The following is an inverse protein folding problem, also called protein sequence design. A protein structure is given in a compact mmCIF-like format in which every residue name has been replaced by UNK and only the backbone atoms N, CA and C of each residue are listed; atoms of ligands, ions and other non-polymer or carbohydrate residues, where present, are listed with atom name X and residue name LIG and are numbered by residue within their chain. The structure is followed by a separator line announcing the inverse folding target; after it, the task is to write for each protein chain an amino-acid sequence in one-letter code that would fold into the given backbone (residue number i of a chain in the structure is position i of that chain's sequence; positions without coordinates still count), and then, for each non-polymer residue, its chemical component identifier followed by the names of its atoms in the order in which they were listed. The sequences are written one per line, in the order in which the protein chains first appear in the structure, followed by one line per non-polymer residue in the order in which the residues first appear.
data_IF_232970829398
#
_entry.id   IF_232970829398
#
_cell.length_a   1.000
_cell.length_b   1.000
_cell.length_c   1.000
_cell.angle_alpha   90.00
_cell.angle_beta   90.00
_cell.angle_gamma   90.00
#
_symmetry.space_group_name_H-M   'P 1'
#
loop_
_entity.id
_entity.type
_entity.pdbx_description
1 polymer ?
#
# COMPACT_ATOMS: atom_id res chain seq x y z
N UNK A 1 -1.37 26.71 14.38
CA UNK A 1 -1.12 26.08 13.37
C UNK A 1 -0.26 26.34 12.92
N UNK A 2 0.85 25.24 12.20
CA UNK A 2 1.91 25.54 11.72
C UNK A 2 1.57 25.90 9.99
N UNK A 3 2.35 27.43 9.58
CA UNK A 3 2.24 28.01 8.13
C UNK A 3 2.99 27.15 7.04
N UNK A 4 4.04 26.16 7.27
CA UNK A 4 4.52 25.41 6.84
C UNK A 4 3.94 23.62 6.23
N UNK A 5 3.24 23.78 7.50
CA UNK A 5 2.84 21.84 7.58
C UNK A 5 1.04 22.18 6.76
N UNK A 6 0.28 22.88 7.46
CA UNK A 6 -0.95 23.11 7.30
C UNK A 6 -1.57 24.86 6.22
N UNK A 7 -0.62 25.13 5.23
CA UNK A 7 -0.91 26.60 4.80
C UNK A 7 -2.29 27.46 4.75
N UNK A 8 -3.24 26.16 3.73
CA UNK A 8 -4.69 26.53 3.75
C UNK A 8 -5.27 27.02 5.10
N UNK A 9 -5.09 26.01 6.51
CA UNK A 9 -5.52 26.14 7.28
C UNK A 9 -4.70 27.57 8.29
N UNK A 10 -3.74 27.82 7.89
CA UNK A 10 -3.05 29.11 8.83
C UNK A 10 -3.79 30.41 7.85
N UNK A 11 -4.09 30.33 6.55
CA UNK A 11 -4.98 31.53 5.94
C UNK A 11 -6.35 31.61 6.12
N UNK A 12 -7.27 30.33 6.28
CA UNK A 12 -8.42 30.57 6.80
C UNK A 12 -7.94 31.26 8.36
N UNK A 13 -7.58 31.16 9.18
CA UNK A 13 -7.34 31.57 10.61
C UNK A 13 -6.73 33.31 10.73
N UNK A 14 -5.96 33.50 9.44
CA UNK A 14 -5.60 34.63 9.58
C UNK A 14 -6.89 35.25 8.16
N UNK A 15 -7.79 34.96 7.66
CA UNK A 15 -9.11 35.41 7.76
C UNK A 15 -10.00 35.57 8.93
N UNK A 16 -10.01 34.78 9.66
CA UNK A 16 -10.85 34.82 10.72
C UNK A 16 -10.15 35.76 11.67
N UNK A 17 -9.33 36.06 11.82
CA UNK A 17 -8.44 37.37 12.89
C UNK A 17 -8.24 38.67 11.62
N UNK A 18 -8.61 38.57 10.34
CA UNK A 18 -9.01 40.07 10.22
C UNK A 18 -10.28 40.27 10.20
N UNK A 19 -11.43 39.44 10.08
CA UNK A 19 -12.89 39.84 10.21
C UNK A 19 -13.08 40.61 11.29
N UNK A 20 -12.44 40.12 12.91
CA UNK A 20 -12.76 41.04 13.75
C UNK A 20 -11.93 42.34 13.95
N UNK A 21 -11.29 42.77 12.89
CA UNK A 21 -10.62 44.63 12.43
C UNK A 21 -11.11 45.45 11.77
N UNK A 22 -12.19 45.03 11.19
CA UNK A 22 -13.24 45.52 10.46
C UNK A 22 -12.96 46.44 9.47
N UNK A 23 -11.24 45.78 8.67
CA UNK A 23 -10.51 46.87 7.62
C UNK A 23 -11.51 45.75 6.01
N UNK A 24 -11.10 44.63 6.42
CA UNK A 24 -11.54 43.66 5.20
C UNK A 24 -13.34 42.95 5.31
N UNK A 25 -13.54 43.55 3.74
CA UNK A 25 -14.65 43.15 3.21
C UNK A 25 -15.43 41.42 3.00
N UNK A 26 -14.54 41.25 4.10
CA UNK A 26 -14.57 39.42 4.15
C UNK A 26 -15.86 39.50 5.32
N UNK A 27 -16.76 38.63 5.01
CA UNK A 27 -17.59 38.10 5.84
C UNK A 27 -17.58 36.76 6.56
N UNK A 28 -18.22 36.70 7.99
CA UNK A 28 -17.68 35.43 8.36
C UNK A 28 -18.71 33.84 7.98
N UNK A 29 -19.01 34.06 6.78
CA UNK A 29 -20.29 33.39 6.73
C UNK A 29 -19.30 33.33 5.43
N UNK A 30 -18.66 33.93 4.43
CA UNK A 30 -17.36 33.14 3.45
C UNK A 30 -16.34 32.80 3.67
N UNK A 31 -15.96 32.72 5.22
CA UNK A 31 -14.87 32.02 5.67
C UNK A 31 -15.45 30.45 6.40
N UNK A 32 -16.27 30.79 7.35
CA UNK A 32 -17.21 29.30 7.40
C UNK A 32 -17.51 28.46 6.37
N UNK A 33 -17.92 29.09 4.87
CA UNK A 33 -18.05 27.90 3.44
C UNK A 33 -16.85 27.58 3.10
N UNK A 34 -15.84 28.48 2.74
CA UNK A 34 -14.59 28.08 2.78
C UNK A 34 -13.86 27.08 3.52
N UNK A 35 -13.85 26.91 4.53
CA UNK A 35 -13.62 25.96 5.65
C UNK A 35 -14.21 24.88 5.40
N UNK A 36 -15.30 24.57 5.30
CA UNK A 36 -16.48 23.72 5.11
C UNK A 36 -16.34 22.75 4.02
N UNK A 37 -15.89 23.68 2.87
CA UNK A 37 -15.46 23.10 0.94
C UNK A 37 -14.31 22.37 1.90
N UNK A 38 -13.25 22.70 2.19
CA UNK A 38 -11.78 22.50 2.23
C UNK A 38 -11.52 20.81 2.86
N UNK A 39 -12.66 20.88 3.79
CA UNK A 39 -12.83 19.76 4.88
C UNK A 39 -13.37 18.67 4.27
N UNK A 40 -14.41 19.24 3.23
CA UNK A 40 -15.68 17.94 2.06
C UNK A 40 -14.55 17.66 1.29
N UNK A 41 -13.83 18.52 0.82
CA UNK A 41 -12.28 17.96 -0.36
C UNK A 41 -11.11 17.04 0.18
N UNK A 42 -11.03 17.36 1.68
CA UNK A 42 -9.94 16.10 2.76
C UNK A 42 -10.74 14.93 2.75
N UNK A 43 -12.44 14.92 2.90
CA UNK A 43 -12.91 13.60 3.09
C UNK A 43 -13.31 13.04 1.64
N UNK A 44 -13.36 13.63 0.68
CA UNK A 44 -13.09 13.05 -0.55
C UNK A 44 -12.30 12.42 -0.82
N UNK A 45 -10.67 13.00 -0.70
CA UNK A 45 -9.20 12.56 -0.97
C UNK A 45 -9.20 11.39 -0.25
N UNK A 46 -9.55 11.29 1.51
CA UNK A 46 -9.32 10.05 2.30
C UNK A 46 -10.03 9.35 2.01
N UNK A 47 -11.29 9.20 1.53
CA UNK A 47 -12.18 7.97 0.82
C UNK A 47 -12.02 7.23 -0.55
N UNK A 48 -11.29 8.51 -1.35
CA UNK A 48 -10.75 8.03 -2.73
C UNK A 48 -9.34 7.13 -2.66
N UNK A 49 -8.98 7.57 -1.68
CA UNK A 49 -7.16 6.87 -1.14
C UNK A 49 -7.71 5.42 -0.66
N UNK A 50 -8.79 5.40 0.50
CA UNK A 50 -9.12 4.45 1.05
C UNK A 50 -9.72 3.18 0.03
N UNK A 51 -10.67 3.62 -1.07
CA UNK A 51 -11.57 2.64 -2.16
C UNK A 51 -10.33 2.31 -3.17
N UNK A 52 -9.33 3.24 -3.50
CA UNK A 52 -8.22 2.89 -4.27
C UNK A 52 -6.95 1.79 -3.65
N UNK A 53 -6.73 1.77 -2.22
CA UNK A 53 -6.03 0.86 -1.22
C UNK A 53 -7.18 -0.80 -0.97
N UNK A 54 -8.20 -0.65 -0.90
CA UNK A 54 -9.09 -1.70 -0.86
C UNK A 54 -9.42 -2.62 -2.12
N UNK A 55 -9.25 -1.49 -3.18
CA UNK A 55 -9.26 -2.56 -4.91
C UNK A 55 -7.74 -2.89 -5.00
N UNK A 56 -6.67 -2.29 -4.27
CA UNK A 56 -5.47 -2.97 -5.09
C UNK A 56 -5.39 -4.03 -4.07
N UNK A 57 -6.31 -4.34 -2.47
CA UNK A 57 -5.51 -5.17 -1.49
C UNK A 57 -6.25 -6.38 -1.90
N UNK A 58 -7.25 -6.26 -2.25
CA UNK A 58 -8.64 -6.88 -3.52
C UNK A 58 -7.94 -7.85 -4.34
N UNK A 59 -7.32 -6.92 -5.63
CA UNK A 59 -6.43 -7.67 -6.52
C UNK A 59 -5.61 -8.51 -5.93
N UNK A 60 -4.57 -7.62 -4.95
CA UNK A 60 -3.59 -8.68 -4.46
C UNK A 60 -3.68 -10.14 -3.91
N UNK A 61 -5.02 -10.15 -3.24
CA UNK A 61 -5.79 -11.51 -2.69
C UNK A 61 -6.16 -12.13 -3.52
N UNK A 62 -6.71 -11.78 -4.55
CA UNK A 62 -7.71 -12.89 -5.82
C UNK A 62 -6.06 -13.01 -6.42
N UNK A 63 -5.28 -12.15 -6.67
CA UNK A 63 -4.22 -12.86 -7.51
C UNK A 63 -3.64 -14.00 -6.71
N UNK A 64 -3.08 -13.53 -5.44
CA UNK A 64 -2.30 -14.92 -4.81
C UNK A 64 -3.44 -16.24 -4.75
N UNK A 65 -4.97 -15.93 -4.59
CA UNK A 65 -5.55 -17.25 -4.62
C UNK A 65 -5.44 -18.15 -5.58
N UNK A 66 -5.34 -17.39 -6.48
CA UNK A 66 -5.41 -18.27 -8.12
C UNK A 66 -3.94 -18.60 -8.32
N UNK A 67 -2.86 -17.94 -7.98
CA UNK A 67 -1.39 -18.74 -7.88
C UNK A 67 -1.46 -19.93 -7.38
N UNK A 68 -1.71 -21.37 -7.93
CA UNK A 68 -1.19 -22.76 -7.02
C UNK A 68 0.02 -22.76 -7.73
N UNK A 69 0.72 -22.22 -6.47
CA UNK A 69 2.19 -22.45 -6.18
C UNK A 69 2.78 -24.53 -6.17
N UNK A 70 3.10 -24.90 -6.86
CA UNK A 70 3.68 -26.48 -7.30
C UNK A 70 5.44 -26.12 -6.22
N UNK A 71 5.67 -27.11 -5.05
CA UNK A 71 7.30 -27.20 -4.95
C UNK A 71 7.58 -28.25 -6.04
N UNK A 72 7.96 -27.71 -6.50
CA UNK A 72 9.15 -28.26 -7.79
C UNK A 72 10.56 -28.65 -7.00
N UNK A 73 10.88 -28.11 -6.28
CA UNK A 73 12.55 -28.72 -6.16
C UNK A 73 12.75 -27.62 -4.70
N UNK A 74 14.30 -27.68 -4.02
CA UNK A 74 14.48 -27.35 -2.79
C UNK A 74 15.99 -27.17 -2.98
N UNK A 75 16.36 -25.87 -2.64
CA UNK A 75 17.91 -25.19 -2.47
C UNK A 75 18.32 -25.09 -1.09
N UNK A 76 19.52 -24.69 -0.35
CA UNK A 76 20.38 -24.47 0.78
C UNK A 76 20.37 -23.13 0.55
N UNK A 77 20.45 -22.44 1.56
CA UNK A 77 20.71 -20.98 2.21
C UNK A 77 22.27 -20.68 2.66
N UNK A 78 22.81 -19.99 2.14
CA UNK A 78 24.10 -19.68 3.39
C UNK A 78 23.95 -18.52 4.21
N UNK A 79 25.01 -18.24 5.26
CA UNK A 79 24.70 -17.26 6.37
C UNK A 79 24.69 -16.00 5.61
N UNK A 80 24.95 -15.19 4.09
CA UNK A 80 24.84 -14.19 3.10
C UNK A 80 23.36 -14.07 2.54
N UNK A 81 23.01 -15.41 2.67
CA UNK A 81 21.54 -15.33 2.18
C UNK A 81 21.24 -15.93 0.69
N UNK A 82 22.22 -16.43 0.16
CA UNK A 82 22.22 -16.79 -1.09
C UNK A 82 22.32 -18.37 -1.63
N UNK A 83 21.45 -18.52 -2.40
CA UNK A 83 20.87 -19.59 -2.56
C UNK A 83 21.83 -20.61 -3.06
N UNK A 84 21.93 -22.23 -3.07
CA UNK A 84 23.12 -23.12 -3.36
C UNK A 84 22.25 -24.64 -2.90
N UNK A 85 22.91 -25.58 -3.61
CA UNK A 85 22.27 -26.84 -3.47
C UNK A 85 21.28 -27.66 -3.89
N UNK A 86 20.86 -26.87 -5.02
CA UNK A 86 19.18 -27.17 -5.53
C UNK A 86 18.93 -28.68 -5.96
N UNK A 87 18.18 -28.91 -5.39
CA UNK A 87 17.89 -30.84 -5.47
C UNK A 87 16.18 -30.86 -5.81
N UNK A 88 15.88 -31.50 -6.60
CA UNK A 88 14.50 -31.74 -6.81
C UNK A 88 13.60 -32.81 -5.51
N UNK A 89 14.82 -33.47 -4.58
CA UNK A 89 13.99 -33.99 -3.33
C UNK A 89 14.40 -33.15 -2.46
N UNK A 90 13.95 -33.35 -1.61
CA UNK A 90 14.11 -32.97 0.07
C UNK A 90 14.77 -34.10 0.58
N UNK A 91 16.03 -33.36 1.22
CA UNK A 91 16.80 -33.96 2.30
C UNK A 91 16.01 -33.96 3.94
N UNK A 92 15.47 -34.77 4.97
CA UNK A 92 14.49 -34.59 5.63
C UNK A 92 15.78 -34.54 6.87
N UNK A 93 17.16 -35.33 6.69
CA UNK A 93 17.93 -34.91 8.16
C UNK A 93 18.50 -33.56 7.88
N UNK A 94 18.32 -32.24 6.78
CA UNK A 94 18.79 -31.29 7.30
C UNK A 94 18.22 -30.26 8.24
N UNK A 95 18.79 -29.01 8.41
CA UNK A 95 18.35 -28.19 9.44
C UNK A 95 17.32 -27.40 8.60
N UNK A 96 15.60 -27.34 8.99
CA UNK A 96 15.01 -26.67 7.93
C UNK A 96 15.23 -25.26 7.77
N UNK A 97 15.78 -24.49 8.88
CA UNK A 97 15.96 -23.59 9.56
C UNK A 97 17.45 -22.34 8.00
N UNK A 98 18.03 -24.50 7.08
CA UNK A 98 18.96 -23.86 6.14
C UNK A 98 18.25 -23.69 4.85
N UNK A 99 17.10 -24.85 4.51
CA UNK A 99 16.34 -25.23 3.30
C UNK A 99 15.30 -23.92 3.15
N UNK A 100 15.39 -23.82 1.61
CA UNK A 100 14.26 -23.20 1.28
C UNK A 100 13.45 -24.17 -0.08
N UNK A 101 12.14 -23.90 0.15
CA UNK A 101 11.20 -24.64 -1.23
C UNK A 101 11.50 -23.60 -2.58
N UNK A 102 11.77 -24.26 -3.82
CA UNK A 102 11.29 -23.53 -4.57
C UNK A 102 10.07 -23.98 -5.02
N UNK A 103 9.24 -22.84 -5.84
CA UNK A 103 8.46 -22.81 -6.23
C UNK A 103 8.13 -22.71 -7.73
N UNK A 104 7.14 -23.49 -8.54
CA UNK A 104 6.86 -23.00 -9.70
C UNK A 104 5.45 -22.60 -9.77
N UNK A 105 4.78 -21.97 -10.95
CA UNK A 105 3.88 -21.87 -10.99
C UNK A 105 2.93 -22.88 -11.88
N UNK A 106 2.18 -23.66 -11.25
CA UNK A 106 1.39 -24.82 -11.44
C UNK A 106 0.34 -24.83 -12.95
N UNK A 107 0.27 -23.50 -13.69
CA UNK A 107 0.01 -23.67 -14.67
C UNK A 107 0.71 -23.92 -15.75
N UNK A 108 1.93 -23.56 -15.61
CA UNK A 108 3.21 -23.70 -16.65
C UNK A 108 3.87 -25.26 -16.78
N UNK A 109 3.42 -25.64 -15.37
CA UNK A 109 3.92 -27.23 -15.39
C UNK A 109 3.38 -28.52 -16.07
N UNK A 110 2.06 -27.98 -15.82
CA UNK A 110 0.65 -28.74 -16.65
C UNK A 110 0.96 -28.33 -18.36
N UNK A 111 0.97 -27.55 -18.74
CA UNK A 111 1.10 -27.46 -19.97
C UNK A 111 2.52 -28.00 -20.76
N UNK A 112 3.62 -27.94 -20.31
CA UNK A 112 4.63 -28.71 -20.91
C UNK A 112 4.85 -30.58 -20.57
N UNK A 113 3.77 -31.01 -19.69
CA UNK A 113 3.80 -32.23 -19.91
C UNK A 113 2.79 -33.06 -20.46
N UNK A 114 2.21 -32.02 -21.51
CA UNK A 114 1.43 -33.03 -22.78
C UNK A 114 2.67 -32.47 -24.32
N UNK A 115 3.51 -32.53 -23.83
CA UNK A 115 4.57 -32.29 -25.53
C UNK A 115 5.25 -33.48 -24.94
#
# INVERSE_FOLDING_TARGET
MNKNSDPLDYLIQCCETAINTGQWKLTKFTVLNAKDELNKLRTKIKDFTKEAFDANQFAVQEINRNLEFTIVAWARKNDRGDLYDLRMIQNPYLDPSIVVPLYSDGKTLHDNSAQ
#
